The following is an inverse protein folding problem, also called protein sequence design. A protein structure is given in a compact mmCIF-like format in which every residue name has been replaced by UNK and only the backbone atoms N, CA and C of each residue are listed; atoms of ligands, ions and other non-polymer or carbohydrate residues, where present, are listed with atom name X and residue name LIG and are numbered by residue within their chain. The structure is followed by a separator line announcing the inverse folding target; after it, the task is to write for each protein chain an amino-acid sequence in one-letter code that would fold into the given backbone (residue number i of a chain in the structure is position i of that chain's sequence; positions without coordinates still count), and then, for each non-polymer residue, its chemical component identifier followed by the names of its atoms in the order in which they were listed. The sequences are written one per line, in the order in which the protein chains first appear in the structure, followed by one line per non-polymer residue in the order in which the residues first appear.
data_IF_111282401733
#
_entry.id   IF_111282401733
#
_cell.length_a   1.000
_cell.length_b   1.000
_cell.length_c   1.000
_cell.angle_alpha   90.00
_cell.angle_beta   90.00
_cell.angle_gamma   90.00
#
_symmetry.space_group_name_H-M   'P 1'
#
loop_
_entity.id
_entity.type
_entity.pdbx_description
1 polymer ?
#
# COMPACT_ATOMS: atom_id res chain seq x y z
N UNK A 1 11.69 1.48 -12.97
CA UNK A 1 13.05 1.92 -13.43
C UNK A 1 13.37 3.35 -14.34
N UNK A 2 13.77 4.01 -14.35
CA UNK A 2 13.77 4.88 -15.11
C UNK A 2 15.37 4.98 -15.85
N UNK A 3 15.73 5.20 -17.11
CA UNK A 3 17.02 4.76 -17.54
C UNK A 3 17.26 5.95 -18.53
N UNK A 4 18.19 6.87 -18.57
CA UNK A 4 18.76 7.76 -19.85
C UNK A 4 19.64 7.35 -20.73
N UNK A 5 20.16 7.95 -21.67
CA UNK A 5 20.97 8.00 -22.78
C UNK A 5 22.27 7.77 -22.39
N UNK A 6 22.70 8.49 -21.27
CA UNK A 6 24.27 8.16 -20.53
C UNK A 6 24.25 6.87 -19.71
N UNK A 7 23.12 6.10 -19.78
CA UNK A 7 22.78 5.01 -18.73
C UNK A 7 22.80 5.07 -17.54
N UNK A 8 22.42 6.55 -17.29
CA UNK A 8 22.15 6.67 -15.63
C UNK A 8 20.89 5.54 -15.39
N UNK A 9 20.80 4.68 -14.63
CA UNK A 9 19.62 4.09 -14.18
C UNK A 9 19.37 4.29 -12.56
N UNK A 10 18.32 4.66 -12.47
CA UNK A 10 17.39 4.53 -11.02
C UNK A 10 16.02 3.85 -10.58
N UNK A 11 16.12 3.26 -9.41
CA UNK A 11 14.85 2.25 -9.40
C UNK A 11 14.02 3.30 -8.70
N UNK A 12 12.46 4.01 -8.99
CA UNK A 12 11.40 5.04 -8.56
C UNK A 12 10.96 4.26 -7.62
N UNK A 13 10.34 3.50 -7.37
CA UNK A 13 9.92 2.17 -6.32
C UNK A 13 10.11 1.14 -6.47
N UNK A 14 9.89 0.45 -5.08
CA UNK A 14 10.06 -1.45 -5.20
C UNK A 14 8.74 -1.53 -5.01
N UNK A 15 8.04 -2.31 -5.03
CA UNK A 15 6.47 -2.62 -4.98
C UNK A 15 6.34 -4.16 -5.03
N UNK A 16 5.72 -4.77 -3.46
CA UNK A 16 5.06 -6.05 -3.61
C UNK A 16 4.15 -6.49 -3.70
N UNK A 17 3.76 -7.31 -3.87
CA UNK A 17 2.37 -8.12 -4.43
C UNK A 17 2.09 -8.77 -2.67
N UNK A 18 0.43 -8.67 -2.39
CA UNK A 18 0.67 -9.43 -1.20
C UNK A 18 0.31 -11.36 -1.69
N UNK A 19 -0.76 -11.15 -2.66
CA UNK A 19 -0.75 -12.26 -3.47
C UNK A 19 0.58 -13.27 -4.45
N UNK A 20 0.68 -14.50 -4.19
CA UNK A 20 1.47 -15.12 -4.45
C UNK A 20 1.44 -14.88 -6.15
N UNK A 21 2.50 -15.34 -7.03
CA UNK A 21 2.58 -15.46 -8.07
C UNK A 21 1.42 -16.27 -8.54
N UNK A 22 0.55 -16.37 -10.29
CA UNK A 22 -0.76 -16.25 -10.42
C UNK A 22 -1.66 -15.83 -10.12
N UNK A 23 -1.58 -14.73 -9.62
CA UNK A 23 -2.94 -12.91 -9.56
C UNK A 23 -1.73 -12.12 -10.61
N UNK A 24 -2.70 -11.67 -10.86
CA UNK A 24 -1.93 -10.36 -12.28
C UNK A 24 -1.96 -9.34 -10.74
N UNK A 25 -0.52 -8.71 -11.23
CA UNK A 25 -0.07 -7.40 -10.16
C UNK A 25 -1.32 -6.14 -10.09
N UNK A 26 -1.44 -6.51 -11.78
CA UNK A 26 -2.89 -5.15 -11.04
C UNK A 26 -4.39 -5.70 -10.24
N UNK A 27 -4.41 -7.09 -10.03
CA UNK A 27 -5.47 -7.34 -9.68
C UNK A 27 -5.55 -7.54 -7.98
N UNK A 28 -3.30 -7.75 -7.64
CA UNK A 28 -3.50 -7.95 -6.64
C UNK A 28 -3.41 -6.49 -5.20
N UNK A 29 -3.48 -6.78 -4.60
CA UNK A 29 -3.10 -5.81 -2.90
C UNK A 29 -1.60 -5.43 -3.30
N UNK A 30 -1.06 -4.05 -3.24
CA UNK A 30 0.15 -4.05 -3.33
C UNK A 30 0.53 -3.42 -2.82
N UNK A 31 1.73 -3.46 -1.71
CA UNK A 31 2.77 -2.57 -1.27
C UNK A 31 3.79 -1.62 -1.21
N UNK A 32 4.10 -0.70 -1.51
CA UNK A 32 5.50 -0.10 -1.68
C UNK A 32 5.79 0.86 -0.11
N UNK A 33 7.19 0.82 -0.04
CA UNK A 33 8.14 0.00 -0.76
C UNK A 33 8.15 -1.44 -0.53
N UNK A 34 8.55 -2.23 -1.37
CA UNK A 34 8.78 -3.83 -0.26
C UNK A 34 9.03 -4.14 0.91
N UNK A 35 8.20 -4.59 1.61
CA UNK A 35 8.50 -5.41 3.04
C UNK A 35 9.15 -6.11 3.45
N UNK A 36 8.98 -7.42 2.81
CA UNK A 36 9.60 -8.48 2.96
C UNK A 36 11.13 -8.66 2.31
N UNK A 37 11.21 -8.08 1.50
CA UNK A 37 12.56 -8.21 0.88
C UNK A 37 13.66 -8.23 1.81
N UNK A 38 14.72 -9.03 1.93
CA UNK A 38 15.91 -8.08 2.62
C UNK A 38 17.24 -7.21 1.65
N UNK A 39 17.85 -6.63 2.21
CA UNK A 39 18.68 -5.28 1.35
C UNK A 39 19.22 -5.99 0.55
N UNK A 40 20.12 -7.13 0.57
CA UNK A 40 20.55 -8.34 -0.49
C UNK A 40 19.75 -8.61 -1.62
N UNK A 41 18.47 -8.86 -1.36
CA UNK A 41 17.53 -9.22 -2.52
C UNK A 41 17.30 -8.09 -3.04
N UNK A 42 16.83 -7.25 -2.59
CA UNK A 42 16.60 -5.82 -3.15
C UNK A 42 17.35 -5.72 -4.15
N UNK A 43 19.12 -5.44 -3.90
CA UNK A 43 20.34 -4.94 -4.88
C UNK A 43 20.38 -6.40 -6.07
N UNK A 44 19.43 -7.62 -5.77
CA UNK A 44 20.09 -8.31 -6.95
C UNK A 44 19.13 -8.09 -7.69
N UNK A 45 17.66 -7.86 -7.11
CA UNK A 45 16.63 -7.23 -7.85
C UNK A 45 16.62 -6.29 -9.08
N UNK A 46 17.36 -5.25 -8.44
CA UNK A 46 18.03 -3.52 -8.45
C UNK A 46 18.91 -3.88 -9.89
N UNK A 47 20.11 -4.89 -9.45
CA UNK A 47 21.19 -5.10 -10.64
C UNK A 47 20.29 -5.64 -11.55
N UNK A 48 19.45 -6.98 -11.98
CA UNK A 48 18.69 -7.56 -12.75
C UNK A 48 17.91 -6.67 -13.37
N UNK A 49 17.58 -5.55 -12.83
CA UNK A 49 16.36 -4.63 -13.47
C UNK A 49 16.72 -3.78 -14.58
N UNK A 50 18.47 -3.34 -14.39
CA UNK A 50 19.28 -2.71 -14.69
C UNK A 50 20.09 -3.29 -16.32
N UNK A 51 19.82 -4.87 -15.71
CA UNK A 51 20.70 -5.51 -17.13
C UNK A 51 19.38 -6.32 -17.92
N UNK A 52 18.19 -6.28 -17.76
CA UNK A 52 17.15 -6.38 -18.75
C UNK A 52 16.82 -5.35 -19.02
N UNK A 53 16.85 -4.21 -18.70
CA UNK A 53 17.13 -2.62 -19.54
C UNK A 53 17.70 -2.24 -20.58
N UNK A 54 18.77 -3.10 -20.24
CA UNK A 54 20.21 -2.67 -21.20
C UNK A 54 19.94 -3.79 -22.16
N UNK A 55 19.88 -5.31 -22.17
CA UNK A 55 19.55 -6.66 -22.71
C UNK A 55 18.41 -5.97 -23.64
N UNK A 56 17.43 -5.19 -23.20
CA UNK A 56 16.50 -5.18 -24.26
C UNK A 56 16.19 -4.09 -25.08
N UNK A 57 17.40 -2.98 -24.82
CA UNK A 57 17.31 -1.97 -25.58
C UNK A 57 16.77 -0.99 -25.08
N UNK A 58 15.86 -0.76 -23.70
CA UNK A 58 15.66 0.42 -23.83
C UNK A 58 16.27 1.85 -23.05
N UNK A 59 16.42 2.65 -24.06
CA UNK A 59 17.61 3.56 -23.75
C UNK A 59 17.19 4.91 -23.15
N UNK A 60 15.97 5.00 -22.86
CA UNK A 60 15.20 5.74 -22.57
C UNK A 60 14.25 5.50 -21.99
N UNK A 61 13.34 6.31 -20.56
CA UNK A 61 12.55 6.66 -20.30
C UNK A 61 12.21 5.41 -18.77
N UNK A 62 11.31 5.55 -18.73
CA UNK A 62 10.18 4.56 -17.68
C UNK A 62 9.86 3.01 -18.10
N UNK A 63 10.18 2.24 -17.26
CA UNK A 63 10.29 0.74 -17.61
C UNK A 63 9.41 -0.43 -16.07
N UNK A 64 8.79 -0.81 -16.55
CA UNK A 64 8.21 -1.57 -15.06
C UNK A 64 8.95 -3.47 -15.47
N UNK A 65 9.86 -3.70 -14.42
CA UNK A 65 10.17 -5.11 -14.11
C UNK A 65 9.23 -6.14 -13.16
N UNK A 66 8.75 -7.19 -13.29
CA UNK A 66 8.24 -7.76 -12.61
C UNK A 66 8.77 -9.28 -12.57
N UNK A 67 9.11 -9.68 -11.29
CA UNK A 67 10.14 -10.65 -10.82
C UNK A 67 9.57 -11.63 -9.63
N UNK A 68 9.32 -12.57 -9.34
CA UNK A 68 9.22 -13.71 -8.46
C UNK A 68 10.49 -14.15 -7.70
N UNK A 69 10.01 -14.39 -6.44
CA UNK A 69 11.08 -14.87 -5.61
C UNK A 69 11.02 -16.08 -4.69
N UNK A 70 11.67 -16.82 -5.27
CA UNK A 70 10.90 -18.60 -3.61
C UNK A 70 11.54 -17.69 -2.98
N UNK A 71 10.85 -18.01 -1.80
CA UNK A 71 11.40 -17.44 -0.13
C UNK A 71 11.64 -18.33 0.31
N UNK A 72 11.55 -20.17 0.23
CA UNK A 72 12.62 -20.97 0.32
C UNK A 72 14.07 -21.04 -0.17
N UNK A 73 14.40 -20.28 -1.20
CA UNK A 73 15.73 -20.90 -2.10
C UNK A 73 16.49 -19.91 -2.41
N UNK A 74 15.76 -18.56 -2.40
CA UNK A 74 16.06 -17.49 -2.90
C UNK A 74 16.19 -17.39 -4.64
N UNK A 75 15.21 -18.07 -5.24
CA UNK A 75 15.30 -18.09 -6.77
C UNK A 75 14.63 -17.21 -7.51
N UNK A 76 15.49 -16.38 -7.68
CA UNK A 76 14.33 -15.21 -8.77
C UNK A 76 14.06 -15.71 -10.52
N UNK A 77 12.65 -15.41 -10.56
CA UNK A 77 12.42 -15.79 -11.90
C UNK A 77 11.75 -14.07 -12.31
N UNK A 78 12.48 -13.45 -13.39
CA UNK A 78 11.56 -12.35 -14.46
C UNK A 78 10.15 -13.20 -14.64
N UNK A 79 9.03 -12.10 -14.35
CA UNK A 79 7.90 -12.84 -15.20
C UNK A 79 7.71 -11.78 -16.76
N UNK A 80 8.05 -10.45 -16.15
CA UNK A 80 7.78 -9.34 -17.74
C UNK A 80 8.35 -8.63 -17.50
N UNK A 81 8.56 -7.53 -18.03
CA UNK A 81 9.16 -6.36 -18.31
C UNK A 81 8.17 -5.31 -19.48
N UNK A 82 7.49 -4.03 -18.60
CA UNK A 82 7.42 -3.31 -19.76
C UNK A 82 8.12 -2.07 -19.97
N UNK A 83 8.47 -2.07 -21.66
CA UNK A 83 9.50 -0.99 -21.70
C UNK A 83 8.48 0.48 -21.55
N UNK A 84 7.20 0.73 -21.01
CA UNK A 84 6.51 1.80 -21.53
C UNK A 84 6.10 2.51 -19.93
N UNK A 85 5.81 3.52 -19.87
CA UNK A 85 4.82 4.36 -18.16
C UNK A 85 3.57 3.51 -18.55
N UNK A 86 3.08 2.60 -17.44
CA UNK A 86 2.09 1.87 -16.96
C UNK A 86 1.10 2.57 -15.68
N UNK A 87 0.01 1.97 -15.33
CA UNK A 87 -0.62 2.33 -14.21
C UNK A 87 0.34 1.57 -13.10
N UNK A 88 1.26 1.35 -12.85
CA UNK A 88 2.20 1.35 -12.24
C UNK A 88 3.33 1.85 -11.74
N UNK A 89 3.56 2.69 -12.78
CA UNK A 89 4.39 3.83 -13.17
C UNK A 89 3.34 4.78 -12.39
N UNK A 90 2.48 5.07 -12.74
CA UNK A 90 1.84 6.37 -12.09
C UNK A 90 1.32 6.22 -10.46
N UNK A 91 0.94 4.84 -9.75
CA UNK A 91 1.42 4.38 -8.55
C UNK A 91 2.47 4.58 -7.83
N UNK A 92 3.62 4.62 -8.80
CA UNK A 92 5.12 4.29 -8.27
C UNK A 92 5.30 6.41 -8.31
N UNK A 93 4.60 7.45 -8.91
CA UNK A 93 4.83 8.58 -9.05
C UNK A 93 4.32 9.26 -7.81
N UNK A 94 2.70 8.32 -7.49
CA UNK A 94 2.10 8.80 -6.19
C UNK A 94 2.85 8.41 -5.18
N UNK A 95 3.40 7.52 -4.93
CA UNK A 95 3.91 7.03 -3.77
C UNK A 95 4.79 7.77 -3.24
N UNK A 96 5.69 8.48 -4.27
CA UNK A 96 7.05 8.40 -4.42
C UNK A 96 7.13 9.98 -4.57
N UNK A 97 6.11 10.82 -5.14
CA UNK A 97 6.06 12.12 -5.41
C UNK A 97 6.95 12.31 -6.59
N UNK A 98 7.77 11.52 -7.20
CA UNK A 98 8.61 11.38 -8.19
C UNK A 98 8.01 11.49 -9.39
N UNK A 99 7.88 12.50 -10.84
CA UNK A 99 6.91 12.47 -11.84
C UNK A 99 7.66 11.59 -12.93
N UNK A 100 7.20 10.67 -13.02
CA UNK A 100 8.38 9.75 -14.04
C UNK A 100 8.05 10.00 -15.88
N UNK A 101 6.69 10.32 -15.35
CA UNK A 101 5.90 10.49 -17.07
C UNK A 101 6.53 11.96 -17.67
N UNK A 102 6.59 12.65 -16.85
CA UNK A 102 7.64 14.07 -16.74
C UNK A 102 8.73 13.84 -17.53
N UNK A 103 10.02 13.26 -16.26
CA UNK A 103 10.98 12.91 -16.47
C UNK A 103 11.35 11.85 -17.67
N UNK A 104 10.45 10.98 -18.19
CA UNK A 104 10.25 10.28 -19.28
C UNK A 104 10.46 10.63 -20.10
N UNK A 105 9.16 11.73 -20.96
CA UNK A 105 9.44 13.42 -21.52
C UNK A 105 10.47 13.60 -22.34
N UNK A 106 10.59 13.79 -20.83
CA UNK A 106 12.39 14.86 -20.92
C UNK A 106 13.35 13.72 -21.75
N UNK A 107 13.58 12.24 -21.02
CA UNK A 107 14.37 11.90 -21.42
C UNK A 107 14.14 11.63 -22.94
N UNK A 108 13.06 11.30 -23.33
CA UNK A 108 13.25 11.04 -25.29
C UNK A 108 13.79 11.97 -25.52
N UNK A 109 13.60 13.50 -25.34
CA UNK A 109 13.98 14.75 -26.26
C UNK A 109 15.22 15.08 -25.83
N UNK A 110 16.05 13.69 -25.42
CA UNK A 110 17.66 14.25 -24.90
C UNK A 110 17.93 14.22 -23.92
N UNK A 111 17.48 14.97 -22.95
CA UNK A 111 17.91 14.90 -21.32
C UNK A 111 18.64 13.86 -21.03
N UNK A 112 19.32 14.25 -19.52
CA UNK A 112 19.72 13.11 -19.18
C UNK A 112 19.57 13.16 -17.18
N UNK A 113 19.12 12.24 -16.81
CA UNK A 113 18.60 11.99 -15.08
C UNK A 113 19.44 13.46 -14.28
N UNK A 114 20.82 13.34 -14.48
CA UNK A 114 21.59 14.43 -13.75
C UNK A 114 21.52 15.75 -14.41
N UNK A 115 20.90 16.12 -15.51
CA UNK A 115 20.71 17.24 -16.03
C UNK A 115 19.24 18.05 -15.65
N UNK A 116 18.64 16.95 -15.12
CA UNK A 116 17.21 17.30 -14.24
C UNK A 116 16.91 17.52 -13.25
N UNK A 117 16.25 18.63 -12.75
CA UNK A 117 15.96 18.81 -10.75
C UNK A 117 14.83 17.80 -10.89
N UNK A 118 14.90 17.47 -9.50
CA UNK A 118 13.89 16.98 -8.55
C UNK A 118 13.08 17.92 -7.59
N UNK A 119 11.95 18.00 -8.40
CA UNK A 119 10.70 19.19 -8.45
C UNK A 119 10.37 18.58 -7.03
N UNK A 120 10.54 18.02 -6.31
CA UNK A 120 9.84 17.39 -4.55
C UNK A 120 10.91 18.08 -4.39
N UNK A 121 12.43 18.40 -4.44
CA UNK A 121 13.10 19.10 -3.70
C UNK A 121 13.41 20.26 -3.97
N UNK A 122 12.67 20.72 -5.05
CA UNK A 122 12.93 21.88 -5.50
C UNK A 122 14.28 22.40 -6.16
N UNK A 123 14.85 21.03 -7.24
CA UNK A 123 16.28 21.07 -7.61
C UNK A 123 17.39 21.26 -6.75
N UNK A 124 17.38 20.79 -5.62
CA UNK A 124 18.15 20.82 -4.40
C UNK A 124 19.18 19.88 -4.64
N UNK A 125 18.79 18.66 -5.38
CA UNK A 125 18.50 17.09 -6.40
C UNK A 125 18.55 17.31 -7.22
N UNK A 126 19.75 16.21 -8.22
CA UNK A 126 19.14 16.06 -9.32
C UNK A 126 18.19 15.03 -9.25
N UNK A 127 17.47 14.95 -10.12
CA UNK A 127 16.22 13.75 -11.27
C UNK A 127 17.12 12.38 -10.76
N UNK A 128 18.54 12.17 -10.61
CA UNK A 128 19.14 11.08 -10.61
C UNK A 128 19.27 10.06 -9.08
N UNK A 129 19.15 10.94 -8.44
CA UNK A 129 19.21 10.51 -7.13
C UNK A 129 17.87 9.27 -6.77
N UNK A 130 18.32 8.22 -6.69
CA UNK A 130 17.04 7.10 -6.45
C UNK A 130 15.70 7.25 -5.44
N UNK A 131 14.48 7.51 -5.23
CA UNK A 131 13.56 8.16 -4.11
C UNK A 131 14.23 7.19 -3.21
N UNK A 132 13.75 7.70 -1.63
CA UNK A 132 13.89 7.25 -0.76
C UNK A 132 12.20 7.30 0.11
N UNK A 133 11.64 6.63 0.65
CA UNK A 133 10.39 7.07 1.54
C UNK A 133 10.67 6.31 2.75
N UNK A 134 10.03 7.12 3.85
CA UNK A 134 9.78 6.78 5.40
C UNK A 134 8.35 6.47 6.08
N UNK A 135 7.55 5.93 4.82
CA UNK A 135 6.01 5.72 4.72
C UNK A 135 5.71 4.57 3.85
N UNK A 136 4.99 3.87 4.22
CA UNK A 136 3.97 2.68 3.62
C UNK A 136 2.58 3.35 2.66
N UNK A 137 2.65 2.94 1.95
CA UNK A 137 1.94 3.01 0.60
C UNK A 137 0.94 1.85 0.52
N UNK A 138 -0.40 1.54 0.57
CA UNK A 138 -1.19 0.54 0.10
C UNK A 138 -2.21 0.79 -1.28
N UNK A 139 -1.78 -0.12 -2.27
CA UNK A 139 -3.08 0.15 -3.43
C UNK A 139 -3.82 -1.46 -3.25
N UNK A 140 -5.18 -1.11 -3.23
CA UNK A 140 -6.01 -2.16 -3.57
C UNK A 140 -7.14 -1.54 -4.68
N UNK A 141 -7.28 -3.15 -5.41
CA UNK A 141 -7.78 -2.77 -7.02
C UNK A 141 -8.81 -2.64 -6.42
N UNK A 142 -9.81 -2.32 -7.24
CA UNK A 142 -11.38 -2.41 -7.14
C UNK A 142 -11.96 -2.93 -8.64
N UNK A 143 -12.67 -3.63 -8.40
CA UNK A 143 -13.34 -4.35 -9.74
C UNK A 143 -14.77 -4.30 -9.30
N UNK A 144 -15.47 -4.59 -10.46
CA UNK A 144 -17.15 -4.36 -11.19
C UNK A 144 -17.59 -5.34 -11.59
N UNK A 145 -17.61 -6.40 -10.58
CA UNK A 145 -18.04 -7.77 -11.13
C UNK A 145 -20.02 -7.86 -11.04
N UNK A 146 -20.36 -7.00 -10.23
CA UNK A 146 -21.71 -6.30 -10.02
C UNK A 146 -22.46 -6.16 -11.25
N UNK A 147 -21.71 -5.50 -12.59
CA UNK A 147 -22.09 -4.77 -13.31
C UNK A 147 -22.42 -5.59 -14.50
N UNK A 148 -20.97 -6.72 -14.21
CA UNK A 148 -20.96 -8.04 -15.43
C UNK A 148 -20.89 -9.53 -14.33
N UNK A 149 -22.50 -9.53 -14.32
CA UNK A 149 -22.33 -11.32 -13.41
C UNK A 149 -22.38 -12.22 -13.70
N UNK A 150 -21.98 -12.24 -15.64
CA UNK A 150 -21.73 -13.49 -15.95
C UNK A 150 -19.95 -14.12 -16.32
N UNK A 151 -19.04 -12.63 -15.48
CA UNK A 151 -17.74 -12.74 -15.51
C UNK A 151 -17.58 -13.37 -14.19
N UNK A 152 -16.43 -14.20 -14.89
CA UNK A 152 -15.73 -15.62 -13.46
C UNK A 152 -14.84 -14.46 -12.61
N UNK A 153 -15.23 -14.05 -11.55
CA UNK A 153 -14.30 -13.45 -9.82
C UNK A 153 -13.54 -14.06 -9.69
N UNK A 154 -12.86 -15.29 -10.43
CA UNK A 154 -11.88 -15.92 -9.66
C UNK A 154 -10.52 -14.78 -10.09
N UNK A 155 -9.43 -14.53 -9.18
CA UNK A 155 -8.46 -13.27 -10.14
C UNK A 155 -7.51 -14.88 -10.14
N UNK A 156 -6.79 -14.42 -11.69
CA UNK A 156 -5.77 -15.50 -12.37
C UNK A 156 -5.24 -14.11 -12.58
N UNK A 157 -3.93 -14.73 -13.67
CA UNK A 157 -3.15 -13.79 -14.11
C UNK A 157 -3.68 -12.97 -15.70
N UNK A 158 -4.67 -13.07 -16.05
CA UNK A 158 -5.85 -12.28 -16.68
C UNK A 158 -5.86 -10.83 -15.66
N UNK A 159 -6.19 -9.63 -15.98
CA UNK A 159 -5.84 -8.74 -15.40
C UNK A 159 -7.52 -8.25 -15.48
N UNK A 160 -8.03 -8.43 -14.15
CA UNK A 160 -9.84 -7.71 -14.00
C UNK A 160 -10.59 -6.75 -13.54
N UNK A 161 -9.20 -5.85 -13.34
CA UNK A 161 -10.04 -4.55 -12.08
C UNK A 161 -9.88 -3.56 -13.06
N UNK A 162 -11.12 -2.56 -12.71
CA UNK A 162 -11.20 -1.81 -13.67
C UNK A 162 -10.70 -0.17 -13.08
N UNK A 163 -10.20 -0.13 -11.73
CA UNK A 163 -9.54 0.98 -11.00
C UNK A 163 -8.76 0.29 -9.41
N UNK A 164 -8.25 1.56 -9.40
CA UNK A 164 -7.64 1.21 -7.40
C UNK A 164 -7.79 2.46 -6.47
N UNK A 165 -7.80 2.07 -5.49
CA UNK A 165 -7.32 3.19 -4.27
C UNK A 165 -6.02 3.10 -3.78
N UNK A 166 -5.37 4.20 -3.25
CA UNK A 166 -3.91 3.99 -2.89
C UNK A 166 -4.64 5.08 -1.61
N UNK A 167 -3.58 4.37 -0.25
CA UNK A 167 -3.31 4.98 0.78
C UNK A 167 -1.74 4.99 1.39
N UNK A 168 -1.76 6.21 1.97
CA UNK A 168 -0.03 6.39 2.85
C UNK A 168 -0.66 6.31 3.95
N UNK A 169 0.55 5.62 4.94
CA UNK A 169 0.44 5.60 6.50
C UNK A 169 1.73 5.74 7.10
N UNK A 170 2.25 5.68 7.99
CA UNK A 170 3.08 5.35 8.80
C UNK A 170 4.01 4.04 8.91
N UNK A 171 2.89 3.42 8.78
CA UNK A 171 2.82 1.39 8.91
C UNK A 171 2.00 0.76 7.93
N UNK A 172 2.60 0.02 7.48
CA UNK A 172 1.52 -1.03 6.65
C UNK A 172 0.22 -1.32 6.99
N UNK A 173 -0.15 -1.37 8.23
CA UNK A 173 -1.55 -1.79 9.12
C UNK A 173 -2.00 -0.08 8.89
N UNK A 174 -1.91 1.15 8.99
CA UNK A 174 -2.33 2.27 9.12
C UNK A 174 -2.76 2.35 7.24
N UNK A 175 -1.78 2.05 6.53
CA UNK A 175 -1.71 2.57 5.01
C UNK A 175 -3.20 2.01 4.26
N UNK A 176 -2.96 0.01 4.87
CA UNK A 176 -3.71 -0.89 4.58
C UNK A 176 -4.99 -0.34 5.29
N UNK A 177 -5.63 -0.51 5.75
CA UNK A 177 -6.86 0.13 6.96
C UNK A 177 -7.57 1.22 6.22
N UNK A 178 -6.81 2.44 5.98
CA UNK A 178 -7.05 3.58 5.57
C UNK A 178 -7.40 3.18 3.71
N UNK A 179 -6.73 2.35 3.08
CA UNK A 179 -7.39 1.77 1.69
C UNK A 179 -8.62 1.40 1.62
N UNK A 180 -9.20 -0.04 2.49
CA UNK A 180 -9.89 -0.43 2.64
C UNK A 180 -11.08 0.74 3.09
N UNK A 181 -10.61 1.48 3.84
CA UNK A 181 -11.81 2.99 3.78
C UNK A 181 -12.31 3.85 2.48
N UNK A 182 -11.15 4.16 1.71
CA UNK A 182 -11.27 4.70 0.75
C UNK A 182 -12.04 3.74 -1.12
N UNK A 183 -12.56 2.62 -0.12
CA UNK A 183 -13.01 1.92 -1.69
C UNK A 183 -14.15 2.50 -1.24
N UNK A 184 -14.82 3.32 -0.53
CA UNK A 184 -15.84 3.87 -0.59
C UNK A 184 -17.29 2.20 -1.12
N UNK A 185 -16.99 1.52 -0.54
CA UNK A 185 -18.01 0.17 -0.57
C UNK A 185 -18.55 -0.24 1.29
N UNK A 186 -18.61 0.98 2.04
CA UNK A 186 -19.21 0.44 3.27
C UNK A 186 -18.14 0.18 4.26
N UNK A 187 -16.72 0.07 3.97
CA UNK A 187 -15.60 -0.41 4.96
C UNK A 187 -15.18 0.82 5.43
N UNK A 188 -14.85 0.13 6.95
CA UNK A 188 -14.63 1.65 7.94
C UNK A 188 -13.19 0.67 8.16
N UNK A 189 -12.66 -0.23 8.32
CA UNK A 189 -11.37 -1.35 8.15
C UNK A 189 -11.60 -2.43 7.78
N UNK A 190 -11.04 -3.46 9.00
CA UNK A 190 -10.72 -5.22 8.27
C UNK A 190 -12.01 -5.54 8.87
N UNK A 191 -13.17 -5.37 8.02
CA UNK A 191 -14.58 -5.67 8.48
C UNK A 191 -14.88 -7.45 8.21
N UNK A 192 -15.56 -8.04 9.14
CA UNK A 192 -16.22 -8.80 8.96
C UNK A 192 -17.56 -9.40 8.00
N UNK A 193 -17.45 -10.28 7.11
CA UNK A 193 -18.11 -10.36 5.87
C UNK A 193 -18.77 -11.38 5.99
N UNK A 194 -18.35 -12.44 7.10
CA UNK A 194 -19.43 -13.33 7.61
C UNK A 194 -20.81 -13.54 7.69
N UNK A 195 -21.71 -14.35 7.78
CA UNK A 195 -23.12 -14.40 8.19
C UNK A 195 -22.49 -14.94 9.56
N UNK A 196 -22.88 -14.69 11.12
CA UNK A 196 -22.39 -15.25 12.11
C UNK A 196 -22.67 -17.12 12.93
N UNK A 197 -24.43 -17.11 12.20
CA UNK A 197 -25.38 -17.72 12.24
C UNK A 197 -24.90 -19.36 11.57
N UNK A 198 -24.32 -19.00 10.56
CA UNK A 198 -23.81 -20.41 9.29
C UNK A 198 -22.56 -20.79 10.04
N UNK A 199 -22.31 -22.14 9.42
CA UNK A 199 -21.16 -23.01 9.61
C UNK A 199 -20.59 -22.69 8.03
N UNK A 200 -19.45 -21.62 8.05
CA UNK A 200 -18.62 -20.92 6.73
C UNK A 200 -17.29 -21.68 6.59
N UNK A 201 -16.71 -23.08 7.34
CA UNK A 201 -15.46 -23.26 7.13
C UNK A 201 -14.70 -23.82 5.75
N UNK A 202 -15.87 -24.16 4.87
CA UNK A 202 -15.70 -25.19 4.07
C UNK A 202 -16.03 -23.74 2.57
N UNK A 203 -16.73 -22.59 3.16
CA UNK A 203 -16.88 -21.65 1.97
C UNK A 203 -15.10 -20.47 2.17
N UNK A 204 -14.74 -20.71 3.62
CA UNK A 204 -13.49 -19.81 3.97
C UNK A 204 -12.30 -20.80 3.28
N UNK A 205 -12.30 -22.12 3.59
CA UNK A 205 -11.32 -22.77 2.83
C UNK A 205 -11.35 -22.23 1.21
N UNK A 206 -12.24 -22.82 0.25
CA UNK A 206 -12.38 -22.11 -0.95
C UNK A 206 -12.11 -20.91 -1.68
N UNK A 207 -12.86 -20.14 -0.40
CA UNK A 207 -12.07 -18.16 -0.56
C UNK A 207 -10.53 -17.74 -0.43
N UNK A 208 -10.25 -19.01 0.34
CA UNK A 208 -8.99 -18.46 0.99
C UNK A 208 -7.86 -19.32 -0.25
N UNK A 209 -8.52 -20.44 -0.63
CA UNK A 209 -7.57 -21.36 -1.82
C UNK A 209 -7.43 -20.33 -3.21
N UNK A 210 -8.89 -20.19 -3.64
CA UNK A 210 -9.14 -19.55 -4.86
C UNK A 210 -9.09 -18.26 -5.06
N UNK A 211 -8.38 -17.23 -5.49
CA UNK A 211 -8.51 -15.60 -4.91
C UNK A 211 -9.62 -15.37 -5.80
N UNK A 212 -10.36 -14.50 -4.72
CA UNK A 212 -10.95 -13.33 -5.64
C UNK A 212 -10.87 -12.04 -4.60
N UNK A 213 -12.29 -11.00 -5.00
CA UNK A 213 -12.15 -10.17 -4.66
C UNK A 213 -11.87 -9.41 -3.24
N UNK A 214 -12.54 -10.14 -2.39
CA UNK A 214 -12.52 -10.46 -1.28
C UNK A 214 -11.85 -11.34 -0.28
N UNK A 215 -10.91 -11.67 -0.58
CA UNK A 215 -10.09 -12.52 0.11
C UNK A 215 -9.56 -12.03 0.87
N UNK A 216 -8.92 -10.87 1.20
CA UNK A 216 -8.69 -10.13 2.83
C UNK A 216 -9.50 -10.29 4.04
N UNK A 217 -10.99 -9.97 3.46
CA UNK A 217 -12.08 -9.64 4.11
C UNK A 217 -12.21 -11.56 4.91
N UNK A 218 -12.06 -12.49 4.31
CA UNK A 218 -12.41 -13.88 4.36
C UNK A 218 -10.99 -14.16 5.19
N UNK A 219 -9.57 -13.33 4.83
CA UNK A 219 -8.93 -13.95 5.94
C UNK A 219 -8.75 -13.25 7.26
N UNK A 220 -9.15 -12.43 7.40
CA UNK A 220 -9.95 -11.77 8.62
C UNK A 220 -10.72 -12.34 9.40
N UNK A 221 -11.92 -12.54 8.80
CA UNK A 221 -12.36 -13.54 9.35
C UNK A 221 -12.39 -15.14 9.65
N UNK A 222 -11.31 -15.95 8.87
CA UNK A 222 -11.04 -16.87 9.38
C UNK A 222 -9.89 -16.47 10.60
N UNK A 223 -9.35 -15.64 10.80
CA UNK A 223 -8.36 -14.82 11.74
C UNK A 223 -8.97 -14.97 13.02
N UNK A 224 -10.29 -14.25 13.36
CA UNK A 224 -11.29 -14.52 14.29
C UNK A 224 -11.46 -15.37 14.85
N UNK A 225 -11.95 -16.26 13.66
CA UNK A 225 -12.40 -17.70 14.08
C UNK A 225 -11.32 -18.71 14.41
N UNK A 226 -10.13 -18.67 14.61
CA UNK A 226 -9.02 -18.89 15.60
C UNK A 226 -7.97 -19.39 14.95
N UNK A 227 -8.28 -20.06 12.98
CA UNK A 227 -7.29 -20.72 12.44
C UNK A 227 -5.71 -19.89 12.36
N UNK A 228 -4.99 -20.79 12.42
CA UNK A 228 -3.75 -20.28 12.88
C UNK A 228 -3.26 -20.31 11.28
N UNK A 229 -1.95 -19.21 11.81
CA UNK A 229 -1.10 -18.23 10.66
C UNK A 229 -0.74 -19.59 9.73
N UNK A 230 -0.16 -20.68 9.88
CA UNK A 230 0.32 -21.77 9.23
C UNK A 230 -0.70 -22.31 8.18
N UNK A 231 -1.45 -22.70 8.98
CA UNK A 231 -3.16 -23.34 7.75
C UNK A 231 -3.26 -22.06 6.93
N UNK A 232 -2.99 -20.58 7.50
CA UNK A 232 -3.90 -19.62 6.62
C UNK A 232 -2.70 -19.39 5.09
N UNK A 233 -1.22 -19.67 6.01
CA UNK A 233 -0.63 -19.68 4.71
C UNK A 233 -0.35 -20.31 3.77
N UNK A 234 -0.45 -22.09 4.44
CA UNK A 234 -0.68 -22.86 3.49
C UNK A 234 -1.28 -23.02 2.11
N UNK A 235 -2.81 -22.25 2.84
CA UNK A 235 -3.71 -21.84 2.08
C UNK A 235 -4.06 -20.79 1.08
N UNK A 236 -2.98 -19.70 1.11
CA UNK A 236 -3.13 -18.53 1.03
C UNK A 236 -2.01 -18.16 -0.17
N UNK A 237 -0.86 -19.19 0.35
CA UNK A 237 0.28 -18.45 -0.10
C UNK A 237 0.83 -17.36 0.07
N UNK A 238 0.06 -16.11 1.00
CA UNK A 238 0.34 -15.05 1.85
C UNK A 238 1.75 -14.96 2.89
N UNK A 239 2.77 -13.98 2.02
CA UNK A 239 4.41 -14.55 3.15
C UNK A 239 3.59 -14.02 4.81
N UNK A 240 3.95 -14.75 5.93
CA UNK A 240 3.80 -15.07 6.89
C UNK A 240 4.02 -13.41 7.85
N UNK A 241 4.89 -12.46 7.12
CA UNK A 241 5.29 -11.13 7.82
C UNK A 241 3.35 -10.82 7.75
N UNK A 242 2.61 -10.77 6.36
CA UNK A 242 2.08 -9.82 6.33
C UNK A 242 0.78 -10.73 6.97
N UNK A 243 0.44 -11.63 7.08
CA UNK A 243 -0.24 -12.97 7.83
C UNK A 243 -0.03 -12.10 9.43
N UNK A 244 0.75 -12.05 10.00
CA UNK A 244 1.57 -11.16 11.10
C UNK A 244 0.94 -9.89 11.72
N UNK A 245 0.88 -9.14 10.51
CA UNK A 245 0.35 -7.50 10.61
C UNK A 245 -1.19 -7.90 10.66
N UNK A 246 -1.58 -8.51 9.87
CA UNK A 246 -3.74 -8.36 9.61
C UNK A 246 -3.84 -9.56 11.45
N UNK A 247 -3.23 -10.69 11.54
CA UNK A 247 -3.34 -10.96 13.00
C UNK A 247 -3.27 -10.18 14.11
N UNK A 248 -2.38 -9.41 14.23
CA UNK A 248 -2.23 -8.06 15.15
C UNK A 248 -3.17 -7.24 15.10
N UNK A 249 -3.66 -6.59 13.59
CA UNK A 249 -4.93 -6.16 14.30
C UNK A 249 -5.89 -6.34 14.53
N UNK A 250 -6.12 -8.44 14.13
CA UNK A 250 -7.52 -8.68 14.86
C UNK A 250 -7.52 -8.98 16.13
N UNK A 251 -5.91 -9.08 16.77
CA UNK A 251 -6.19 -8.97 17.74
C UNK A 251 -6.63 -7.99 18.64
N UNK A 252 -6.31 -6.95 18.36
CA UNK A 252 -6.86 -5.27 19.09
C UNK A 252 -8.53 -5.53 18.85
N UNK A 253 -8.96 -5.83 17.53
CA UNK A 253 -10.24 -6.08 17.55
C UNK A 253 -10.68 -6.62 18.61
N UNK A 254 -10.39 -7.86 18.58
CA UNK A 254 -10.85 -8.71 20.28
C UNK A 254 -10.66 -8.55 20.93
N UNK A 255 -9.60 -7.91 21.53
CA UNK A 255 -9.21 -7.24 23.03
C UNK A 255 -10.51 -6.31 22.84
N UNK A 256 -10.74 -5.61 22.14
CA UNK A 256 -11.56 -4.23 22.21
C UNK A 256 -13.26 -4.77 22.23
N UNK A 257 -13.67 -5.90 22.07
CA UNK A 257 -14.83 -6.45 22.41
C UNK A 257 -15.31 -6.78 23.83
N UNK A 258 -16.62 -5.93 24.41
CA UNK A 258 -17.25 -5.79 25.67
C UNK A 258 -16.76 -4.83 26.52
N UNK A 259 -15.59 -4.27 26.05
CA UNK A 259 -15.35 -2.69 26.83
C UNK A 259 -15.77 -2.09 26.01
N UNK A 260 -15.81 -1.02 27.38
CA UNK A 260 -16.31 0.66 27.26
C UNK A 260 -14.66 1.75 26.81
N UNK A 261 -15.53 2.75 25.85
CA UNK A 261 -14.78 3.46 26.19
C UNK A 261 -13.82 4.33 26.78
N UNK A 262 -14.48 4.39 28.00
CA UNK A 262 -13.79 5.14 29.52
C UNK A 262 -12.69 4.07 29.64
N UNK A 263 -13.01 2.50 29.69
CA UNK A 263 -12.06 1.58 29.58
C UNK A 263 -10.71 1.31 29.03
N UNK A 264 -10.56 2.18 28.06
CA UNK A 264 -9.46 2.18 27.28
C UNK A 264 -8.24 3.38 27.60
N UNK A 265 -7.38 2.94 28.05
CA UNK A 265 -6.18 3.97 28.28
C UNK A 265 -5.61 4.59 27.14
N UNK A 266 -5.64 5.86 27.58
CA UNK A 266 -4.94 7.35 25.99
C UNK A 266 -3.70 6.51 25.17
N UNK A 267 -3.05 5.86 25.79
CA UNK A 267 -1.57 5.52 24.97
C UNK A 267 -2.15 4.58 24.24
N UNK A 268 -3.35 3.42 24.14
CA UNK A 268 -4.11 2.21 23.87
C UNK A 268 -5.14 3.43 22.71
N UNK A 269 -5.45 3.94 22.61
CA UNK A 269 -6.41 4.91 21.83
C UNK A 269 -5.69 5.57 20.52
N UNK A 270 -4.34 5.70 21.46
CA UNK A 270 -3.23 6.78 20.30
C UNK A 270 -2.80 5.37 19.43
N UNK A 271 -2.36 4.15 20.26
CA UNK A 271 -2.06 3.45 19.31
C UNK A 271 -2.75 2.09 18.06
N UNK A 272 -3.96 2.58 18.40
CA UNK A 272 -5.27 2.07 17.73
C UNK A 272 -5.27 3.05 16.20
N UNK A 273 -5.30 3.90 16.81
CA UNK A 273 -5.33 5.34 15.91
C UNK A 273 -3.86 4.97 15.04
N UNK A 274 -3.08 5.36 15.18
CA UNK A 274 -1.67 4.40 14.67
C UNK A 274 -1.46 3.56 13.63
N UNK A 275 -2.60 2.18 14.05
CA UNK A 275 -2.32 1.27 12.90
C UNK A 275 -4.14 1.57 12.09
N UNK A 276 -4.31 2.76 12.35
CA UNK A 276 -5.36 2.67 11.17
C UNK A 276 -6.71 2.61 11.48
N UNK A 277 -7.39 2.22 12.91
CA UNK A 277 -8.43 2.26 13.11
C UNK A 277 -9.31 3.80 12.98
N UNK A 278 -10.55 3.60 12.39
CA UNK A 278 -11.78 4.63 11.98
C UNK A 278 -12.19 4.99 13.72
N UNK A 279 -12.19 6.15 13.66
CA UNK A 279 -13.42 6.53 14.66
C UNK A 279 -14.74 5.55 14.80
N UNK A 280 -15.63 5.73 13.24
CA UNK A 280 -16.40 4.66 13.50
C UNK A 280 -16.23 2.84 13.48
N UNK A 281 -14.89 2.65 13.37
CA UNK A 281 -14.89 0.84 13.45
C UNK A 281 -14.27 1.14 14.65
N UNK A 282 -13.84 1.94 16.06
CA UNK A 282 -13.92 1.95 17.22
C UNK A 282 -15.13 1.98 18.06
N UNK A 283 -16.04 2.71 17.56
CA UNK A 283 -17.12 2.84 17.88
C UNK A 283 -18.11 1.33 17.85
N UNK A 284 -17.93 0.67 16.44
CA UNK A 284 -18.98 -0.87 16.42
C UNK A 284 -17.96 -1.59 17.15
N UNK A 285 -16.35 -1.64 17.72
CA UNK A 285 -16.10 -2.75 18.31
C UNK A 285 -16.42 -2.17 20.24
N UNK A 286 -16.52 -1.03 20.32
CA UNK A 286 -16.77 -1.01 21.77
C UNK A 286 -18.57 -0.55 21.79
N UNK A 287 -19.55 -0.75 20.94
CA UNK A 287 -20.61 -0.60 20.84
C UNK A 287 -21.20 0.89 21.50
N UNK A 288 -20.75 1.84 20.67
CA UNK A 288 -20.13 3.58 21.22
C UNK A 288 -21.18 3.96 19.98
N UNK A 289 -21.14 5.51 20.08
CA UNK A 289 -21.40 6.34 18.81
C UNK A 289 -19.73 6.68 18.12
N UNK A 290 -19.91 6.81 16.86
CA UNK A 290 -18.78 7.53 16.26
C UNK A 290 -17.96 8.88 16.83
N UNK A 291 -19.20 9.79 17.16
CA UNK A 291 -19.16 11.24 17.48
C UNK A 291 -18.39 10.73 19.79
N UNK A 292 -18.69 9.89 20.21
CA UNK A 292 -18.46 9.67 21.22
C UNK A 292 -16.85 9.24 21.28
N UNK A 293 -16.05 8.62 20.41
CA UNK A 293 -14.55 8.35 20.28
C UNK A 293 -13.99 9.23 20.04
N UNK A 294 -14.62 10.11 18.68
CA UNK A 294 -13.78 11.63 18.50
C UNK A 294 -13.90 12.58 19.54
N UNK A 295 -14.95 12.78 20.49
CA UNK A 295 -15.42 13.66 21.25
C UNK A 295 -13.82 12.99 22.31
N UNK A 296 -13.52 12.14 22.59
CA UNK A 296 -12.97 11.53 23.58
C UNK A 296 -11.13 11.67 23.20
N UNK A 297 -10.77 11.52 21.90
CA UNK A 297 -9.47 11.56 21.32
C UNK A 297 -9.00 12.79 21.42
N UNK A 298 -10.54 13.73 20.46
CA UNK A 298 -10.02 15.43 20.57
C UNK A 298 -9.58 16.00 22.47
N UNK A 299 -10.54 15.60 23.40
CA UNK A 299 -9.86 15.91 24.42
C UNK A 299 -8.54 15.42 25.24
N UNK A 300 -8.07 14.58 24.70
CA UNK A 300 -7.16 13.41 24.81
C UNK A 300 -6.11 14.21 24.19
N UNK A 301 -6.09 15.28 23.26
CA UNK A 301 -5.38 15.76 22.38
C UNK A 301 -4.64 14.61 21.43
N UNK A 302 -5.06 13.18 21.17
CA UNK A 302 -5.30 12.68 19.67
C UNK A 302 -5.41 13.34 18.18
N UNK A 303 -5.23 14.00 18.08
CA UNK A 303 -5.45 14.60 16.85
C UNK A 303 -4.24 14.16 15.89
N UNK A 304 -5.24 14.03 13.78
CA UNK A 304 -4.42 13.84 13.29
C UNK A 304 -3.16 15.13 12.91
N UNK A 305 -2.11 14.21 12.60
CA UNK A 305 -1.45 15.06 11.42
C UNK A 305 -1.37 14.90 10.04
N UNK A 306 -0.54 16.08 9.38
CA UNK A 306 -0.50 15.76 8.08
C UNK A 306 1.20 15.65 7.32
N UNK A 307 1.85 14.74 6.92
CA UNK A 307 3.03 14.57 6.57
C UNK A 307 3.12 15.18 5.38
N UNK A 308 4.19 15.66 4.72
CA UNK A 308 4.37 15.56 3.00
C UNK A 308 4.77 14.19 2.54
N UNK A 309 4.32 14.27 0.91
CA UNK A 309 4.87 13.02 0.39
C UNK A 309 6.44 13.41 0.12
N UNK A 310 7.46 12.71 0.41
CA UNK A 310 8.75 13.15 -0.26
C UNK A 310 9.64 12.22 -0.82
N UNK A 311 10.53 12.45 -2.02
CA UNK A 311 11.08 11.53 -2.25
C UNK A 311 12.65 11.13 -1.73
N UNK A 312 13.09 11.82 -0.42
CA UNK A 312 14.12 11.70 -0.17
C UNK A 312 14.00 11.46 1.90
N UNK A 313 13.13 10.77 1.93
CA UNK A 313 12.98 10.20 3.56
C UNK A 313 13.29 11.56 4.28
N UNK A 314 13.67 12.83 4.30
CA UNK A 314 13.20 14.04 5.11
C UNK A 314 14.95 14.07 5.08
N UNK A 315 15.67 14.07 4.40
CA UNK A 315 17.01 14.73 4.09
C UNK A 315 16.93 15.75 3.59
N UNK A 316 16.02 16.31 2.82
CA UNK A 316 16.19 17.31 2.40
C UNK A 316 14.56 17.74 2.79
N UNK A 317 14.62 19.58 2.92
CA UNK A 317 13.39 20.52 3.08
C UNK A 317 12.53 20.24 1.93
N UNK A 318 11.25 19.36 1.67
CA UNK A 318 10.05 19.72 0.55
C UNK A 318 9.12 20.53 0.71
N UNK A 319 8.74 21.50 -0.19
CA UNK A 319 7.08 22.38 -0.30
C UNK A 319 6.33 21.62 -0.82
N UNK A 320 6.45 20.08 -1.37
CA UNK A 320 5.42 19.81 -1.59
C UNK A 320 3.31 20.14 -1.11
N UNK A 321 2.79 20.12 -1.89
CA UNK A 321 1.65 20.17 -1.18
C UNK A 321 0.71 18.92 -1.52
N UNK A 322 1.83 17.92 -1.42
CA UNK A 322 0.67 16.79 -1.63
C UNK A 322 1.04 16.02 -0.44
N UNK A 323 0.20 15.69 0.48
CA UNK A 323 0.37 15.38 2.01
C UNK A 323 -0.89 14.08 2.30
N UNK A 324 -0.07 13.29 3.21
CA UNK A 324 -1.05 12.49 3.73
C UNK A 324 -1.27 12.64 5.26
N UNK A 325 -2.26 12.54 5.64
CA UNK A 325 -2.62 12.21 6.87
C UNK A 325 -2.48 10.75 7.79
N UNK A 326 -1.57 11.06 9.10
CA UNK A 326 -1.47 10.00 9.99
C UNK A 326 -1.80 10.65 11.36
N UNK A 327 -1.45 9.72 12.53
CA UNK A 327 -1.06 9.83 13.95
C UNK A 327 0.18 10.08 14.46
N UNK A 328 1.05 9.82 13.77
CA UNK A 328 2.39 10.17 13.81
C UNK A 328 2.97 11.29 14.02
N UNK A 329 3.41 11.93 15.06
CA UNK A 329 4.37 12.84 15.05
C UNK A 329 3.71 14.23 14.89
N UNK A 330 4.82 14.81 14.64
CA UNK A 330 4.05 16.29 13.81
C UNK A 330 3.85 16.80 12.76
N UNK A 331 3.04 18.14 12.92
CA UNK A 331 2.18 18.25 11.39
C UNK A 331 2.92 19.04 10.84
N UNK A 332 3.00 18.92 9.85
CA UNK A 332 3.90 19.17 8.49
C UNK A 332 2.98 20.43 7.54
N UNK A 333 2.07 20.59 7.88
CA UNK A 333 1.15 21.50 6.82
C UNK A 333 0.99 22.94 6.81
N UNK A 334 1.80 23.60 8.02
CA UNK A 334 2.01 24.86 8.37
C UNK A 334 1.01 25.80 7.82
N UNK A 335 -0.13 25.71 8.36
CA UNK A 335 -1.67 26.46 8.05
C UNK A 335 -1.06 27.89 7.96
N UNK A 336 -1.48 28.57 6.97
CA UNK A 336 -1.40 30.17 6.89
C UNK A 336 -2.34 31.02 7.04
N UNK A 337 -2.51 31.99 7.80
CA UNK A 337 -4.26 32.68 7.88
C UNK A 337 -4.35 33.37 6.90
N UNK A 338 -4.11 33.05 5.48
CA UNK A 338 -4.58 33.46 4.36
C UNK A 338 -6.15 32.64 4.42
N UNK A 339 -7.09 33.76 3.35
CA UNK A 339 -8.19 33.05 3.29
C UNK A 339 -8.45 31.89 2.11
N UNK A 340 -8.75 30.97 2.51
CA UNK A 340 -8.98 29.12 1.47
C UNK A 340 -10.15 28.77 1.32
N UNK A 341 -10.04 28.37 0.00
CA UNK A 341 -11.37 28.26 -0.71
C UNK A 341 -11.04 26.96 -0.73
N UNK A 342 -12.21 26.03 -1.06
CA UNK A 342 -12.30 24.38 -1.29
C UNK A 342 -12.97 24.73 -2.52
N UNK A 343 -12.39 23.92 -3.69
CA UNK A 343 -13.18 24.13 -5.25
C UNK A 343 -13.29 22.62 -5.29
#
# INVERSE_FOLDING_TARGET
VVRDKNDNCIIICSIENIDPMGVHTGDSITIAPAQTLTDKEYQVLRDLSFRILREIGVETGGSNVQFAVNPSTGKVVVIEMNPRVSRSSALASKATGFPIAKVAALLSVGFTLDELKNDITQGLTPASFEPSIDYVVTKIPKFAFEKFPQANSRLTTQMKSVGEVMSIGRTFQESFQKALQSMEEGLYGFESILDPEKNQNEMLQYELTFPGPSRMLYLADAMRLGWDDEKLHKLTGIDPWFLFQFRDLINDELNLKGLRIDQIEKEKLLTLKQKGFSDRKLAACLRSEEKEIRKRRISENILPAFKRVDTCAGEFATETAYMYSTYDGFCESNPTENKKVIV
#
